data_IF_923566588721
#
_entry.id   IF_923566588721
#
_cell.length_a   1.000
_cell.length_b   1.000
_cell.length_c   1.000
_cell.angle_alpha   90.00
_cell.angle_beta   90.00
_cell.angle_gamma   90.00
#
_symmetry.space_group_name_H-M   'P 1'
#
loop_
_entity.id
_entity.type
_entity.pdbx_description
1 polymer ?
#
# COMPACT_ATOMS: atom_id res chain seq x y z
N UNK A 1 -20.46 -15.79 -17.21
CA UNK A 1 -19.51 -14.33 -17.63
C UNK A 1 -18.52 -14.48 -16.88
N UNK A 2 -16.94 -14.35 -17.48
CA UNK A 2 -16.44 -14.34 -16.71
C UNK A 2 -15.99 -12.89 -15.88
N UNK A 3 -16.42 -12.61 -14.59
CA UNK A 3 -16.25 -11.19 -14.06
C UNK A 3 -15.05 -10.95 -14.01
N UNK A 4 -14.51 -9.57 -14.62
CA UNK A 4 -13.52 -9.14 -14.65
C UNK A 4 -13.01 -9.14 -13.08
N UNK A 5 -12.02 -9.67 -13.04
CA UNK A 5 -11.22 -9.54 -11.77
C UNK A 5 -9.73 -8.15 -12.14
N UNK A 6 -10.12 -7.18 -10.85
CA UNK A 6 -9.13 -6.76 -11.10
C UNK A 6 -8.35 -6.78 -9.79
N UNK A 7 -6.69 -6.39 -10.07
CA UNK A 7 -6.23 -6.80 -9.13
C UNK A 7 -5.34 -4.77 -8.87
N UNK A 8 -5.19 -4.54 -7.60
CA UNK A 8 -5.07 -3.19 -7.66
C UNK A 8 -3.71 -3.05 -6.29
N UNK A 9 -2.72 -2.39 -7.00
CA UNK A 9 -1.97 -2.34 -5.88
C UNK A 9 -1.25 -0.75 -5.19
N UNK A 10 -2.15 -0.44 -4.11
CA UNK A 10 -1.93 1.15 -3.28
C UNK A 10 -0.04 1.30 -2.65
N UNK A 11 0.46 1.91 -3.82
CA UNK A 11 1.90 2.17 -3.47
C UNK A 11 1.86 3.62 -2.87
N UNK A 12 1.83 3.88 -1.67
CA UNK A 12 1.82 5.27 -0.79
C UNK A 12 3.30 5.89 -0.45
N UNK A 13 3.34 6.91 -0.38
CA UNK A 13 4.90 7.50 0.69
C UNK A 13 4.54 7.82 1.53
N UNK A 14 4.87 7.63 2.56
CA UNK A 14 4.73 7.27 3.91
C UNK A 14 5.93 8.51 4.61
N UNK A 15 6.86 8.88 3.74
CA UNK A 15 8.26 10.00 4.01
C UNK A 15 7.69 11.23 5.04
N UNK A 16 8.52 11.48 5.41
CA UNK A 16 8.25 13.24 6.03
C UNK A 16 7.55 14.03 5.62
N UNK A 17 7.76 14.31 4.04
CA UNK A 17 7.11 14.95 3.19
C UNK A 17 5.29 15.19 3.22
N UNK A 18 5.02 13.70 3.76
CA UNK A 18 3.81 13.65 3.58
C UNK A 18 2.41 13.58 4.77
N UNK A 19 3.64 13.74 5.95
CA UNK A 19 3.07 13.58 7.07
C UNK A 19 1.85 14.59 7.17
N UNK A 20 1.62 15.85 6.81
CA UNK A 20 1.12 17.00 7.09
C UNK A 20 -0.50 16.32 6.27
N UNK A 21 -0.28 15.43 5.30
CA UNK A 21 -1.36 14.97 4.56
C UNK A 21 -1.89 13.83 4.57
N UNK A 22 -0.77 12.53 5.61
CA UNK A 22 -1.22 11.42 5.31
C UNK A 22 -2.74 10.61 6.12
N UNK A 23 -2.97 11.23 6.79
CA UNK A 23 -4.49 11.20 7.42
C UNK A 23 -5.66 11.53 6.14
N UNK A 24 -5.41 12.46 5.41
CA UNK A 24 -6.45 12.40 4.23
C UNK A 24 -6.08 11.05 3.32
N UNK A 25 -4.60 11.08 2.92
CA UNK A 25 -4.43 9.58 2.45
C UNK A 25 -4.80 8.32 2.83
N UNK A 26 -4.84 8.26 4.34
CA UNK A 26 -5.53 7.13 5.09
C UNK A 26 -7.21 7.12 4.43
N UNK A 27 -7.72 8.07 4.53
CA UNK A 27 -8.94 8.32 4.65
C UNK A 27 -9.77 8.09 3.34
N UNK A 28 -8.78 8.02 2.24
CA UNK A 28 -9.45 8.36 0.60
C UNK A 28 -9.16 7.09 0.40
N UNK A 29 -7.96 6.42 0.77
CA UNK A 29 -7.48 4.99 0.04
C UNK A 29 -8.46 4.22 1.25
N UNK A 30 -8.65 4.17 2.02
CA UNK A 30 -9.59 2.83 3.03
C UNK A 30 -11.24 3.25 2.42
N UNK A 31 -11.64 4.80 1.88
CA UNK A 31 -13.09 4.40 1.08
C UNK A 31 -13.15 3.97 -0.07
N UNK A 32 -12.02 4.29 -1.07
CA UNK A 32 -11.83 3.13 -1.98
C UNK A 32 -11.64 1.80 -1.97
N UNK A 33 -11.47 1.56 -0.97
CA UNK A 33 -10.96 0.17 -0.84
C UNK A 33 -12.01 -1.12 -0.24
N UNK A 34 -12.98 0.04 0.36
CA UNK A 34 -14.60 -0.27 1.11
C UNK A 34 -15.49 0.35 -0.25
N UNK A 35 -15.25 0.67 -1.15
CA UNK A 35 -16.04 0.56 -2.20
C UNK A 35 -15.76 -0.69 -2.88
N UNK A 36 -14.95 -1.17 -2.74
CA UNK A 36 -14.08 -2.59 -3.68
C UNK A 36 -14.85 -3.76 -2.96
N UNK A 37 -14.79 -3.23 -1.41
CA UNK A 37 -15.12 -4.77 -1.10
C UNK A 37 -16.86 -4.55 -0.78
N UNK A 38 -17.14 -3.79 -0.84
CA UNK A 38 -18.98 -4.08 -1.35
C UNK A 38 -19.16 -4.30 -2.91
N UNK A 39 -18.58 -3.93 -4.01
CA UNK A 39 -19.10 -4.02 -5.39
C UNK A 39 -18.04 -5.04 -6.36
N UNK A 40 -16.89 -5.25 -5.96
CA UNK A 40 -15.98 -6.17 -6.33
C UNK A 40 -15.35 -7.01 -5.51
N UNK A 41 -16.37 -7.87 -4.91
CA UNK A 41 -15.80 -8.57 -3.77
C UNK A 41 -14.50 -10.10 -4.49
N UNK A 42 -14.30 -10.07 -5.61
CA UNK A 42 -13.47 -10.54 -6.22
C UNK A 42 -11.76 -10.40 -6.56
N UNK A 43 -11.84 -8.95 -6.26
CA UNK A 43 -11.41 -8.03 -6.36
C UNK A 43 -9.97 -8.12 -5.52
N UNK A 44 -8.74 -7.94 -6.19
CA UNK A 44 -7.66 -8.56 -5.09
C UNK A 44 -7.07 -6.81 -5.11
N UNK A 45 -6.37 -6.34 -3.86
CA UNK A 45 -5.76 -5.67 -3.16
C UNK A 45 -4.32 -5.77 -2.34
N UNK A 46 -3.30 -4.90 -2.86
CA UNK A 46 -2.03 -4.74 -1.89
C UNK A 46 -1.66 -3.90 -1.56
N UNK A 47 -1.28 -3.77 -0.28
CA UNK A 47 -0.81 -2.22 0.23
C UNK A 47 1.18 -2.31 0.40
N UNK A 48 1.46 -1.71 -0.21
CA UNK A 48 3.12 -1.02 -0.57
C UNK A 48 3.12 0.28 -0.22
N UNK A 49 3.91 0.20 1.09
CA UNK A 49 4.71 1.91 1.53
C UNK A 49 5.90 1.99 1.34
N UNK A 50 6.19 3.23 1.42
CA UNK A 50 7.58 3.78 1.30
C UNK A 50 8.00 4.85 1.83
N UNK A 51 9.44 5.08 2.47
CA UNK A 51 9.96 6.14 2.66
C UNK A 51 9.92 5.62 4.48
N UNK A 52 9.85 4.51 4.41
CA UNK A 52 9.85 3.88 5.87
C UNK A 52 11.16 3.88 6.26
N UNK A 53 11.56 3.73 7.56
CA UNK A 53 13.02 3.58 8.72
C UNK A 53 13.54 2.20 8.10
N UNK A 54 12.67 0.99 7.90
CA UNK A 54 12.90 -0.33 7.74
C UNK A 54 12.80 -0.54 5.93
N UNK A 55 12.99 -1.88 6.11
CA UNK A 55 12.49 -2.54 4.42
C UNK A 55 12.22 -3.73 4.75
N UNK A 56 11.22 -4.14 4.05
CA UNK A 56 10.50 -5.43 4.27
C UNK A 56 10.14 -5.87 2.95
N UNK A 57 10.33 -6.07 1.65
CA UNK A 57 10.24 -6.53 0.42
C UNK A 57 11.10 -7.71 -0.20
N UNK A 58 10.37 -8.65 -0.90
CA UNK A 58 11.25 -9.48 -1.42
C UNK A 58 11.98 -9.26 -2.51
N UNK A 59 11.93 -7.92 -3.40
CA UNK A 59 13.05 -7.58 -3.84
C UNK A 59 14.45 -7.27 -3.06
N UNK A 60 14.82 -6.94 -1.71
CA UNK A 60 16.18 -6.36 -1.51
C UNK A 60 16.47 -7.81 -0.62
N UNK A 61 15.61 -8.54 -0.30
CA UNK A 61 16.06 -9.90 -0.28
C UNK A 61 16.63 -10.47 -1.90
N UNK A 62 16.55 -10.74 -2.57
CA UNK A 62 16.60 -11.58 -3.81
C UNK A 62 17.65 -10.93 -4.60
N UNK A 63 17.92 -9.73 -4.77
CA UNK A 63 18.97 -8.61 -5.45
C UNK A 63 19.21 -7.67 -4.99
N UNK A 64 19.13 -6.95 -4.06
CA UNK A 64 19.50 -5.90 -3.29
C UNK A 64 18.69 -4.35 -3.47
N UNK A 65 18.93 -3.16 -2.83
CA UNK A 65 18.48 -2.52 -3.07
C UNK A 65 16.54 -2.35 -2.87
N UNK A 66 15.83 -1.52 -3.75
CA UNK A 66 14.34 -1.41 -2.69
C UNK A 66 14.47 -0.85 -1.66
N UNK A 67 15.36 -0.07 -0.82
CA UNK A 67 15.52 0.42 0.43
C UNK A 67 14.28 0.87 0.78
N UNK A 68 13.56 0.48 2.12
CA UNK A 68 12.93 2.09 2.69
C UNK A 68 11.41 1.74 1.90
N UNK A 69 11.16 0.23 1.55
CA UNK A 69 9.86 0.34 0.89
C UNK A 69 9.52 -1.47 1.59
N UNK A 70 8.44 -1.25 2.02
CA UNK A 70 7.48 -2.72 2.97
C UNK A 70 6.39 -2.48 2.58
N UNK A 71 6.02 -3.91 2.03
CA UNK A 71 4.57 -4.95 1.91
C UNK A 71 4.06 -4.79 2.77
N UNK A 72 3.34 -4.19 3.37
CA UNK A 72 1.85 -4.45 4.96
C UNK A 72 1.23 -5.26 4.33
N UNK A 73 0.45 -5.28 3.49
CA UNK A 73 0.15 -6.44 2.54
C UNK A 73 0.08 -7.27 1.48
N UNK A 74 0.75 -8.12 1.57
CA UNK A 74 0.50 -8.78 -0.15
C UNK A 74 -0.53 -8.57 -0.83
N UNK A 75 -0.72 -9.21 -2.02
CA UNK A 75 -2.12 -9.05 -2.93
C UNK A 75 -2.72 -10.44 -2.69
N UNK A 76 -3.97 -10.02 -2.14
CA UNK A 76 -4.86 -10.90 -1.93
C UNK A 76 -6.54 -10.46 -2.18
N UNK A 77 -7.44 -11.29 -2.10
CA UNK A 77 -8.99 -10.80 -1.97
C UNK A 77 -9.12 -9.81 -1.17
N UNK A 78 -9.94 -8.69 -1.68
CA UNK A 78 -10.50 -7.24 -0.79
C UNK A 78 -10.70 -8.06 0.61
N UNK A 79 -10.42 -7.41 1.90
CA UNK A 79 -11.29 -7.95 2.71
C UNK A 79 -11.33 -7.12 3.90
N UNK A 80 -11.73 -6.98 5.30
CA UNK A 80 -11.77 -6.27 6.29
C UNK A 80 -10.40 -5.32 6.70
N UNK A 81 -9.19 -6.38 6.74
CA UNK A 81 -7.68 -6.01 6.78
C UNK A 81 -7.08 -5.36 5.93
N UNK A 82 -7.69 -4.90 4.79
CA UNK A 82 -7.27 -3.87 3.89
C UNK A 82 -7.62 -2.65 4.44
N UNK A 83 -8.45 -2.63 4.71
CA UNK A 83 -9.14 -1.46 5.65
C UNK A 83 -8.44 -0.60 6.74
N UNK A 84 -8.24 -1.80 7.79
CA UNK A 84 -7.18 -1.32 8.57
C UNK A 84 -5.94 -1.08 8.32
N UNK A 85 -5.29 -1.84 7.50
CA UNK A 85 -4.14 -1.81 7.25
C UNK A 85 -4.32 -0.29 6.77
N UNK A 86 -4.82 0.25 5.96
CA UNK A 86 -4.84 1.43 5.52
C UNK A 86 -5.19 2.64 6.32
N UNK A 87 -5.95 2.45 7.73
CA UNK A 87 -6.39 3.18 8.66
C UNK A 87 -5.63 3.71 9.80
N UNK A 88 -4.16 2.45 9.62
CA UNK A 88 -2.66 2.40 10.40
C UNK A 88 -1.36 2.75 9.38
N UNK A 89 -1.14 3.64 8.59
CA UNK A 89 -0.22 3.54 7.95
C UNK A 89 1.05 3.96 9.11
N UNK A 90 1.74 3.59 8.37
CA UNK A 90 3.34 3.89 9.64
C UNK A 90 3.69 5.27 8.91
N UNK A 91 4.45 6.24 9.61
CA UNK A 91 5.25 7.64 9.79
C UNK A 91 6.45 7.37 9.45
N UNK A 92 6.63 6.90 7.94
CA UNK A 92 8.26 6.58 7.47
C UNK A 92 8.88 7.89 8.30
N UNK A 93 10.57 7.87 8.07
CA UNK A 93 11.48 8.51 8.94
C UNK A 93 12.44 8.89 7.27
N UNK A 94 12.39 8.53 6.01
CA UNK A 94 13.22 8.59 5.13
C UNK A 94 12.67 10.00 3.95
N UNK A 95 13.05 10.33 3.34
CA UNK A 95 12.61 10.92 2.02
C UNK A 95 12.20 9.29 1.08
N UNK A 96 10.67 9.37 0.79
CA UNK A 96 10.31 8.47 -0.51
C UNK A 96 10.85 8.97 -2.00
N UNK A 97 11.57 8.05 -2.36
CA UNK A 97 11.75 7.93 -3.80
C UNK A 97 10.91 6.88 -4.84
N UNK A 98 10.07 7.71 -5.68
CA UNK A 98 8.96 6.73 -6.06
C UNK A 98 9.67 6.04 -7.49
N UNK A 99 10.51 6.88 -7.79
CA UNK A 99 11.36 5.90 -8.90
C UNK A 99 11.94 4.88 -9.12
N UNK A 100 12.59 4.60 -7.56
CA UNK A 100 13.61 3.58 -7.59
C UNK A 100 12.49 2.32 -7.14
N UNK A 101 11.25 2.23 -7.03
CA UNK A 101 10.53 1.35 -6.46
C UNK A 101 9.70 0.91 -7.65
N UNK A 102 9.46 1.44 -8.91
CA UNK A 102 8.76 1.12 -10.24
C UNK A 102 9.58 0.39 -11.42
#
# INVERSE_FOLDING_TARGET
MARNREAVVLLLDVGPSMHGVLQEVEKVCSMLVQKKLIYGKSDEVAVVVFGTGETNNELQKEVGGYEHVVVLRKIKVVDGEAIDTLQNLPRGTVPGDCIRII
#
